data_IF_453410740252
#
_entry.id   IF_453410740252
#
_cell.length_a   1.000
_cell.length_b   1.000
_cell.length_c   1.000
_cell.angle_alpha   90.00
_cell.angle_beta   90.00
_cell.angle_gamma   90.00
#
_symmetry.space_group_name_H-M   'P 1'
#
loop_
_entity.id
_entity.type
_entity.pdbx_description
1 polymer ?
#
# COMPACT_ATOMS: atom_id res chain seq x y z
N UNK A 1 -32.63 -55.57 13.49
CA UNK A 1 -31.35 -55.21 12.40
C UNK A 1 -29.94 -54.63 13.10
N UNK A 2 -29.11 -55.86 12.78
CA UNK A 2 -27.75 -55.52 13.25
C UNK A 2 -26.66 -53.96 12.50
N UNK A 3 -26.22 -53.19 13.27
CA UNK A 3 -25.34 -52.72 12.62
C UNK A 3 -24.36 -52.78 12.11
N UNK A 4 -24.08 -52.42 10.43
CA UNK A 4 -23.15 -53.23 10.17
C UNK A 4 -21.70 -51.97 10.56
N UNK A 5 -20.77 -52.22 11.09
CA UNK A 5 -19.60 -51.14 11.39
C UNK A 5 -18.81 -50.60 9.99
N UNK A 6 -18.89 -52.06 9.03
CA UNK A 6 -18.00 -51.66 7.32
C UNK A 6 -18.86 -49.96 6.80
N UNK A 7 -20.12 -49.76 7.26
CA UNK A 7 -20.83 -48.80 6.37
C UNK A 7 -20.47 -47.53 7.46
N UNK A 8 -20.32 -47.37 9.18
CA UNK A 8 -19.63 -46.54 9.69
C UNK A 8 -18.58 -46.08 8.82
N UNK A 9 -17.22 -46.96 8.79
CA UNK A 9 -16.24 -46.21 8.44
C UNK A 9 -16.04 -45.56 7.54
N UNK A 10 -16.82 -46.09 6.28
CA UNK A 10 -17.24 -45.60 4.75
C UNK A 10 -17.74 -43.77 5.02
N UNK A 11 -18.78 -43.58 5.94
CA UNK A 11 -19.01 -42.82 5.97
C UNK A 11 -18.05 -41.08 6.76
N UNK A 12 -17.56 -41.47 7.56
CA UNK A 12 -16.86 -41.15 8.19
C UNK A 12 -15.60 -40.67 7.54
N UNK A 13 -15.06 -41.40 6.39
CA UNK A 13 -13.96 -41.16 5.46
C UNK A 13 -14.61 -39.93 4.61
N UNK A 14 -15.73 -40.32 3.97
CA UNK A 14 -15.58 -39.02 3.21
C UNK A 14 -16.34 -38.04 3.86
N UNK A 15 -17.32 -37.80 5.13
CA UNK A 15 -16.97 -36.51 5.78
C UNK A 15 -15.46 -35.71 5.89
N UNK A 16 -15.03 -36.19 6.27
CA UNK A 16 -13.58 -35.81 6.66
C UNK A 16 -12.40 -35.26 5.05
N UNK A 17 -13.03 -35.88 4.15
CA UNK A 17 -12.52 -35.71 2.70
C UNK A 17 -13.14 -34.25 2.24
N UNK A 18 -14.62 -34.64 2.08
CA UNK A 18 -15.16 -33.01 2.23
C UNK A 18 -14.51 -32.14 2.51
N UNK A 19 -14.63 -31.74 4.14
CA UNK A 19 -14.14 -30.72 5.10
C UNK A 19 -13.18 -30.03 4.68
N UNK A 20 -11.89 -31.15 4.02
CA UNK A 20 -10.64 -30.86 3.41
C UNK A 20 -10.81 -29.72 2.21
N UNK A 21 -11.98 -30.54 1.34
CA UNK A 21 -11.71 -30.03 0.10
C UNK A 21 -12.65 -28.71 0.16
N UNK A 22 -13.73 -28.20 1.04
CA UNK A 22 -14.91 -27.06 1.52
C UNK A 22 -13.59 -26.46 1.70
N UNK A 23 -12.64 -26.49 2.87
CA UNK A 23 -11.80 -25.32 3.68
C UNK A 23 -10.81 -25.24 2.37
N UNK A 24 -10.22 -25.92 1.36
CA UNK A 24 -9.17 -25.64 0.35
C UNK A 24 -9.80 -24.79 -0.50
N UNK A 25 -11.06 -25.09 -1.19
CA UNK A 25 -12.23 -24.03 -1.80
C UNK A 25 -12.63 -22.55 -1.10
N UNK A 26 -12.32 -22.75 0.13
CA UNK A 26 -12.79 -21.28 0.58
C UNK A 26 -11.29 -20.48 0.93
N UNK A 27 -9.94 -21.47 1.38
CA UNK A 27 -9.15 -20.62 1.25
C UNK A 27 -8.74 -20.23 -0.13
N UNK A 28 -8.43 -20.61 -1.14
CA UNK A 28 -8.67 -20.50 -2.46
C UNK A 28 -9.71 -19.40 -3.31
N UNK A 29 -10.74 -19.06 -2.57
CA UNK A 29 -12.06 -18.23 -2.97
C UNK A 29 -11.55 -16.93 -1.76
N UNK A 30 -11.22 -16.87 -0.79
CA UNK A 30 -10.40 -15.89 0.33
C UNK A 30 -9.09 -15.23 -0.67
N UNK A 31 -8.15 -16.29 -1.20
CA UNK A 31 -6.78 -15.18 -1.96
C UNK A 31 -7.18 -15.03 -3.26
N UNK A 32 -8.09 -14.92 -3.61
CA UNK A 32 -8.76 -14.58 -5.16
C UNK A 32 -10.11 -13.15 -4.97
N UNK A 33 -10.21 -12.67 -3.32
CA UNK A 33 -11.14 -11.78 -3.12
C UNK A 33 -10.30 -10.76 -2.79
N UNK A 34 -10.47 -9.33 -3.09
CA UNK A 34 -9.58 -8.28 -2.87
C UNK A 34 -10.34 -7.50 -1.10
N UNK A 35 -9.10 -7.50 -0.58
CA UNK A 35 -9.30 -7.27 0.82
C UNK A 35 -9.71 -5.78 0.84
N UNK A 36 -10.88 -5.51 2.16
CA UNK A 36 -11.78 -4.25 2.66
C UNK A 36 -11.15 -3.78 3.23
N UNK A 37 -11.13 -2.49 3.52
CA UNK A 37 -11.18 -1.88 4.49
C UNK A 37 -11.80 -2.14 5.98
N UNK A 38 -11.03 -2.40 7.39
CA UNK A 38 -12.28 -2.59 8.78
C UNK A 38 -13.00 -1.66 9.17
N UNK A 39 -14.08 -1.39 9.34
CA UNK A 39 -14.54 -0.74 9.69
C UNK A 39 -15.24 0.78 8.90
N UNK A 40 -15.07 1.73 9.74
CA UNK A 40 -14.16 3.19 9.18
C UNK A 40 -12.90 3.46 8.51
N UNK A 41 -11.99 2.43 8.71
CA UNK A 41 -10.51 2.92 8.09
C UNK A 41 -10.25 3.05 6.67
N UNK A 42 -9.88 3.98 6.60
CA UNK A 42 -9.47 4.93 5.18
C UNK A 42 -8.34 3.09 4.54
N UNK A 43 -9.00 2.75 3.49
CA UNK A 43 -7.92 1.76 2.80
C UNK A 43 -7.02 2.54 1.91
N UNK A 44 -6.13 2.23 1.91
CA UNK A 44 -5.00 2.31 1.04
C UNK A 44 -4.10 1.22 0.66
N UNK A 45 -4.69 1.29 -0.73
CA UNK A 45 -3.68 0.09 -1.49
C UNK A 45 -2.89 0.04 -2.12
N UNK A 46 -1.97 -0.38 -2.40
CA UNK A 46 -0.34 -1.23 -2.41
C UNK A 46 -0.31 -1.91 -3.84
N UNK A 47 0.15 -1.82 -5.00
CA UNK A 47 -0.23 -2.94 -5.73
C UNK A 47 1.50 -2.64 -6.34
N UNK A 48 2.55 -3.41 -6.06
CA UNK A 48 4.14 -3.05 -6.74
C UNK A 48 4.20 -4.44 -7.48
N UNK A 49 4.27 -4.88 -8.90
CA UNK A 49 4.51 -5.67 -9.61
C UNK A 49 5.58 -5.68 -9.90
N UNK A 50 6.44 -7.14 -9.77
CA UNK A 50 7.85 -7.15 -9.24
C UNK A 50 8.44 -8.50 -10.56
N UNK A 51 9.48 -8.12 -11.52
CA UNK A 51 9.68 -9.24 -12.74
C UNK A 51 10.30 -10.16 -12.03
N UNK A 52 11.10 -10.47 -10.87
CA UNK A 52 11.70 -11.25 -10.28
C UNK A 52 11.25 -11.50 -9.20
N UNK A 53 11.10 -12.36 -8.38
CA UNK A 53 10.62 -13.02 -7.51
C UNK A 53 10.92 -12.68 -5.88
N UNK A 54 12.71 -12.69 -6.15
CA UNK A 54 13.56 -12.48 -4.94
C UNK A 54 13.33 -10.90 -4.89
N UNK A 55 13.36 -10.26 -5.74
CA UNK A 55 13.26 -8.79 -5.84
C UNK A 55 11.82 -8.41 -5.29
N UNK A 56 10.44 -9.12 -5.76
CA UNK A 56 9.39 -8.66 -5.56
C UNK A 56 9.19 -9.11 -3.77
N UNK A 57 9.71 -10.01 -3.48
CA UNK A 57 9.53 -10.33 -1.71
C UNK A 57 10.21 -9.10 -1.06
N UNK A 58 11.42 -8.90 -1.45
CA UNK A 58 12.09 -7.98 -0.78
C UNK A 58 11.87 -6.53 -0.71
N UNK A 59 11.59 -5.74 -2.22
CA UNK A 59 11.12 -4.57 -2.09
C UNK A 59 9.41 -4.24 -1.65
N UNK A 60 8.82 -5.66 -1.81
CA UNK A 60 7.17 -5.28 -0.90
C UNK A 60 6.96 -5.70 -0.02
N UNK A 61 7.99 -6.45 0.82
CA UNK A 61 7.80 -6.79 2.17
C UNK A 61 8.75 -5.61 2.82
N UNK A 62 9.65 -5.00 2.72
CA UNK A 62 10.55 -3.67 3.09
C UNK A 62 9.82 -2.71 2.97
N UNK A 63 9.37 -2.31 1.67
CA UNK A 63 8.38 -1.46 1.22
C UNK A 63 7.09 -0.73 2.15
N UNK A 64 6.49 -1.93 1.97
CA UNK A 64 4.86 -2.23 2.37
C UNK A 64 4.40 -2.29 3.97
N UNK A 65 5.81 -3.01 4.42
CA UNK A 65 5.81 -3.06 5.92
C UNK A 65 6.06 -2.02 6.54
N UNK A 66 7.25 -0.76 6.01
CA UNK A 66 7.49 1.03 6.25
C UNK A 66 6.40 1.20 6.34
N UNK A 67 5.46 1.04 5.29
CA UNK A 67 4.27 1.80 4.96
C UNK A 67 3.39 1.62 5.96
N UNK A 68 3.47 0.13 6.23
CA UNK A 68 2.06 -0.24 7.01
C UNK A 68 2.86 0.17 8.99
N UNK A 69 4.02 0.23 9.04
CA UNK A 69 4.51 0.76 10.23
C UNK A 69 4.25 2.01 11.09
N UNK A 70 4.29 2.82 9.52
CA UNK A 70 4.03 4.38 10.02
C UNK A 70 2.72 4.92 9.64
N UNK A 71 1.47 3.86 8.98
CA UNK A 71 -0.01 4.17 8.90
C UNK A 71 -0.83 4.06 10.21
N UNK A 72 0.18 2.84 11.28
CA UNK A 72 -0.44 2.53 12.51
C UNK A 72 -0.62 3.87 13.49
N UNK A 73 -0.52 5.29 13.06
CA UNK A 73 -0.78 6.09 14.52
C UNK A 73 -2.23 6.14 14.64
N UNK A 74 -2.28 7.13 15.61
CA UNK A 74 -3.37 7.38 16.49
C UNK A 74 -4.57 8.13 16.09
N UNK A 75 -5.46 7.92 14.54
CA UNK A 75 -6.27 8.71 14.11
C UNK A 75 -7.56 8.09 14.42
N UNK A 76 -8.45 9.30 14.30
CA UNK A 76 -9.81 9.20 14.74
C UNK A 76 -10.59 7.85 13.34
N UNK A 77 -9.82 8.07 12.08
CA UNK A 77 -10.23 6.67 11.44
C UNK A 77 -8.69 6.43 10.92
N UNK A 78 -8.51 4.76 11.32
CA UNK A 78 -7.07 4.86 10.99
C UNK A 78 -6.97 4.14 9.41
N UNK A 79 -5.36 4.99 9.20
CA UNK A 79 -5.35 4.24 7.60
C UNK A 79 -4.87 2.79 7.80
N UNK A 80 -5.23 1.94 6.99
CA UNK A 80 -5.38 0.64 6.63
C UNK A 80 -4.73 0.82 5.29
N UNK A 81 -3.73 0.00 5.77
CA UNK A 81 -2.63 -0.69 4.59
C UNK A 81 -3.22 -1.84 3.91
N UNK A 82 -3.65 -2.19 2.53
CA UNK A 82 -4.03 -3.16 1.93
C UNK A 82 -3.04 -3.24 0.56
N UNK A 83 -2.09 -4.72 0.89
CA UNK A 83 -1.43 -5.07 -0.17
C UNK A 83 -2.05 -6.15 -0.88
N UNK A 84 -1.70 -5.84 -2.54
CA UNK A 84 -2.35 -6.68 -3.31
C UNK A 84 -1.66 -7.75 -3.79
N UNK A 85 -1.79 -9.03 -3.76
CA UNK A 85 -1.22 -9.86 -4.25
C UNK A 85 -0.81 -9.69 -5.58
N UNK A 86 0.59 -10.83 -5.78
CA UNK A 86 1.03 -10.10 -7.41
C UNK A 86 0.12 -10.48 -8.51
N UNK A 87 -0.80 -11.68 -8.06
CA UNK A 87 -1.48 -11.99 -8.96
C UNK A 87 -2.89 -10.76 -9.32
N UNK A 88 -3.06 -9.88 -8.51
CA UNK A 88 -3.87 -9.15 -8.48
C UNK A 88 -3.34 -7.66 -9.01
N UNK A 89 -1.93 -7.57 -8.57
CA UNK A 89 -1.38 -6.35 -9.18
C UNK A 89 -0.94 -6.45 -10.43
N UNK A 90 -0.09 -7.72 -10.57
CA UNK A 90 0.07 -7.78 -12.51
C UNK A 90 -1.43 -7.03 -13.44
N UNK A 91 -2.43 -7.14 -12.52
CA UNK A 91 -3.83 -6.81 -13.72
C UNK A 91 -3.84 -5.13 -14.19
N UNK A 92 -2.96 -4.56 -13.07
CA UNK A 92 -3.18 -3.26 -13.15
C UNK A 92 -2.42 -2.20 -13.59
N UNK A 93 -2.62 -1.63 -14.71
CA UNK A 93 -1.19 -1.65 -15.67
C UNK A 93 -1.50 0.27 -16.31
N UNK A 94 -2.72 0.60 -15.40
CA UNK A 94 -3.27 2.13 -16.07
C UNK A 94 -3.99 2.24 -15.00
N UNK A 95 -4.63 3.88 -15.15
CA UNK A 95 -5.60 3.85 -14.36
C UNK A 95 -6.90 3.88 -14.26
N UNK A 96 -7.08 2.81 -15.51
CA UNK A 96 -8.82 2.54 -15.23
C UNK A 96 -8.76 1.21 -14.27
N UNK A 97 -7.65 0.89 -14.70
CA UNK A 97 -7.73 -0.64 -13.85
C UNK A 97 -6.89 -0.61 -12.19
N UNK A 98 -6.53 0.67 -12.09
CA UNK A 98 -6.22 1.41 -10.83
C UNK A 98 -7.31 1.38 -9.90
N UNK A 99 -8.32 2.16 -10.55
CA UNK A 99 -9.72 3.08 -10.04
C UNK A 99 -10.39 2.20 -9.94
N UNK A 100 -10.71 0.53 -11.10
CA UNK A 100 -10.97 -1.02 -10.53
C UNK A 100 -10.70 -1.56 -9.69
N UNK A 101 -9.67 -1.52 -9.00
CA UNK A 101 -9.14 -1.81 -7.86
C UNK A 101 -9.36 -1.23 -6.83
N UNK A 102 -9.14 -0.14 -6.88
CA UNK A 102 -9.73 0.96 -5.76
C UNK A 102 -11.21 0.55 -5.46
N UNK A 103 -11.97 0.28 -6.03
CA UNK A 103 -13.62 0.18 -6.14
C UNK A 103 -14.05 -1.02 -5.48
N UNK A 104 -13.05 -2.32 -6.01
CA UNK A 104 -13.60 -3.58 -5.35
C UNK A 104 -12.72 -3.66 -3.74
N UNK A 105 -11.61 -2.99 -3.73
CA UNK A 105 -11.28 -2.70 -1.98
C UNK A 105 -12.00 -1.86 -1.64
N UNK A 106 -12.71 -0.48 -1.95
CA UNK A 106 -13.32 0.08 -1.16
C UNK A 106 -12.42 0.86 -0.57
N UNK A 107 -11.26 1.13 -0.94
CA UNK A 107 -10.08 2.19 -0.65
C UNK A 107 -10.49 3.55 -1.37
N UNK A 108 -9.72 4.57 -0.37
CA UNK A 108 -9.82 5.77 -0.71
C UNK A 108 -8.00 6.51 -1.97
N UNK A 109 -7.10 5.38 -1.58
CA UNK A 109 -5.78 5.90 -2.14
C UNK A 109 -5.25 4.38 -2.73
N UNK A 110 -5.14 4.93 -3.73
CA UNK A 110 -3.65 3.35 -4.45
C UNK A 110 -2.61 4.01 -4.78
N UNK A 111 -1.50 3.19 -4.67
CA UNK A 111 -0.36 3.27 -4.87
C UNK A 111 0.04 1.97 -5.92
N UNK A 112 0.51 2.35 -6.89
CA UNK A 112 0.22 1.38 -7.80
C UNK A 112 2.15 1.33 -8.47
N UNK A 113 2.81 0.20 -9.07
CA UNK A 113 4.26 0.37 -9.82
C UNK A 113 4.55 -1.19 -10.10
N UNK A 114 5.90 -0.73 -10.83
CA UNK A 114 6.72 -1.86 -11.12
C UNK A 114 7.79 -1.90 -10.49
N UNK A 115 8.22 -2.75 -9.93
CA UNK A 115 10.12 -2.85 -9.58
C UNK A 115 10.83 -4.01 -10.48
N UNK A 116 11.78 -3.44 -10.86
CA UNK A 116 12.50 -4.00 -11.70
C UNK A 116 14.42 -4.26 -11.41
N UNK A 117 15.21 -5.05 -11.88
CA UNK A 117 16.40 -5.38 -11.27
C UNK A 117 16.81 -4.84 -13.26
N UNK A 118 17.58 -3.85 -12.87
CA UNK A 118 18.31 -2.85 -13.94
C UNK A 118 20.05 -2.75 -13.27
N UNK A 119 20.99 -2.65 -14.32
CA UNK A 119 22.31 -2.60 -14.08
C UNK A 119 22.62 -1.31 -14.74
N UNK A 120 22.77 -0.05 -14.16
CA UNK A 120 23.24 1.12 -13.78
C UNK A 120 24.66 1.20 -13.54
N UNK A 121 25.60 2.07 -14.69
CA UNK A 121 27.00 1.85 -14.19
C UNK A 121 27.77 1.28 -13.57
N UNK A 122 27.30 0.04 -14.07
CA UNK A 122 27.77 -1.20 -13.81
C UNK A 122 27.54 -2.31 -12.39
N UNK A 123 26.23 -0.95 -11.72
CA UNK A 123 26.00 -1.21 -10.63
C UNK A 123 24.68 -2.65 -10.67
N UNK A 124 23.88 -3.03 -9.52
CA UNK A 124 22.75 -3.61 -9.99
C UNK A 124 21.64 -2.21 -8.97
N UNK A 125 20.81 -2.17 -9.62
CA UNK A 125 19.75 -1.53 -9.21
C UNK A 125 18.33 -2.26 -9.02
N UNK A 126 17.62 -1.70 -8.09
CA UNK A 126 16.28 -2.07 -8.34
C UNK A 126 15.43 -0.41 -8.56
N UNK A 127 14.76 -0.66 -9.85
CA UNK A 127 14.57 0.13 -10.14
C UNK A 127 12.62 0.02 -10.11
N UNK A 128 12.29 1.20 -9.52
CA UNK A 128 11.06 1.13 -8.84
C UNK A 128 10.20 2.42 -9.61
N UNK A 129 9.00 2.28 -10.93
CA UNK A 129 8.36 3.03 -10.91
C UNK A 129 6.99 3.00 -10.35
N UNK A 130 6.26 4.36 -10.06
CA UNK A 130 5.03 4.19 -9.30
C UNK A 130 4.35 5.24 -9.56
N UNK A 131 3.00 5.07 -9.78
CA UNK A 131 1.50 5.52 -9.75
C UNK A 131 0.81 5.83 -8.82
N UNK A 132 -0.23 6.66 -8.68
CA UNK A 132 -1.06 6.62 -7.78
C UNK A 132 -2.33 7.85 -8.24
N UNK A 133 -3.39 7.43 -7.84
CA UNK A 133 -4.73 7.74 -7.50
C UNK A 133 -5.40 7.84 -6.39
N UNK A 134 -6.34 8.95 -6.07
CA UNK A 134 -6.75 9.48 -5.02
C UNK A 134 -8.47 9.53 -5.67
N UNK A 135 -8.80 8.67 -4.75
CA UNK A 135 -10.54 8.65 -4.77
C UNK A 135 -10.73 10.32 -4.13
N UNK A 136 -11.51 11.20 -4.37
CA UNK A 136 -12.38 12.27 -4.07
C UNK A 136 -14.00 12.49 -4.35
N UNK A 137 -14.54 13.11 -4.02
CA UNK A 137 -15.55 13.96 -4.43
C UNK A 137 -15.80 14.36 -5.67
N UNK A 138 -16.63 14.53 -6.14
CA UNK A 138 -16.92 15.55 -7.83
C UNK A 138 -16.63 17.11 -7.39
N UNK A 139 -15.03 17.68 -7.62
CA UNK A 139 -14.33 18.85 -7.67
C UNK A 139 -14.05 19.16 -9.11
N UNK A 140 -14.21 20.51 -9.48
CA UNK A 140 -14.10 21.03 -10.27
C UNK A 140 -12.54 20.91 -10.88
N UNK A 141 -12.61 20.47 -12.51
CA UNK A 141 -11.73 19.88 -13.18
C UNK A 141 -10.32 20.40 -12.79
N UNK A 142 -10.51 22.10 -12.53
CA UNK A 142 -9.00 22.92 -12.51
C UNK A 142 -8.54 22.45 -11.25
N UNK A 143 -9.18 22.37 -9.96
CA UNK A 143 -8.59 21.78 -8.88
C UNK A 143 -7.94 20.43 -8.89
N UNK A 144 -9.03 19.77 -9.73
CA UNK A 144 -8.70 18.16 -9.47
C UNK A 144 -7.44 17.86 -10.30
N UNK A 145 -7.17 18.75 -11.77
CA UNK A 145 -5.46 19.03 -12.09
C UNK A 145 -4.52 19.55 -11.34
N UNK A 146 -5.02 20.32 -10.45
CA UNK A 146 -3.73 21.47 -9.78
C UNK A 146 -3.34 20.63 -8.65
N UNK A 147 -4.01 19.40 -7.78
CA UNK A 147 -4.26 18.27 -7.01
C UNK A 147 -3.30 17.30 -7.53
N UNK A 148 -4.04 17.04 -8.88
CA UNK A 148 -3.08 16.02 -9.61
C UNK A 148 -1.81 15.90 -10.00
N UNK A 149 -1.49 17.65 -9.93
CA UNK A 149 -0.07 17.80 -10.22
C UNK A 149 1.09 18.00 -9.29
N UNK A 150 0.31 18.56 -7.90
CA UNK A 150 0.89 18.18 -6.32
C UNK A 150 1.34 16.68 -6.27
N UNK A 151 -0.11 15.62 -6.46
CA UNK A 151 0.21 14.73 -5.90
C UNK A 151 1.36 13.89 -7.27
N UNK A 152 1.93 14.46 -8.11
CA UNK A 152 2.86 14.09 -9.03
C UNK A 152 4.56 14.59 -9.21
N UNK A 153 3.97 15.65 -8.31
CA UNK A 153 5.64 16.24 -7.14
C UNK A 153 5.84 15.33 -6.31
N UNK A 154 5.28 14.61 -5.22
CA UNK A 154 5.37 14.07 -3.65
C UNK A 154 5.73 12.93 -3.95
N UNK A 155 5.02 12.28 -5.21
CA UNK A 155 5.47 11.19 -5.20
C UNK A 155 6.24 10.71 -6.15
N UNK A 156 8.05 9.80 -5.58
CA UNK A 156 8.65 9.81 -6.67
C UNK A 156 8.48 8.84 -7.87
N UNK A 157 7.90 9.19 -8.63
CA UNK A 157 7.37 8.41 -10.06
C UNK A 157 8.48 7.04 -10.09
N UNK A 158 9.71 7.40 -10.50
CA UNK A 158 10.96 6.89 -10.36
C UNK A 158 11.80 6.75 -9.56
N UNK A 159 12.08 5.65 -8.62
CA UNK A 159 13.19 5.79 -7.53
C UNK A 159 14.74 4.54 -8.13
N UNK A 160 15.33 4.94 -7.91
CA UNK A 160 16.42 3.68 -8.57
C UNK A 160 17.19 3.32 -6.83
N UNK A 161 17.33 2.27 -6.19
CA UNK A 161 17.36 1.82 -5.19
C UNK A 161 19.04 0.70 -5.63
N UNK A 162 19.78 1.19 -5.36
CA UNK A 162 21.76 0.78 -5.16
C UNK A 162 21.32 -0.78 -4.23
N UNK A 163 21.35 -2.24 -4.91
CA UNK A 163 21.99 -3.20 -4.07
C UNK A 163 22.73 -3.09 -3.23
N UNK A 164 23.34 -1.80 -3.36
CA UNK A 164 24.78 -1.99 -2.03
C UNK A 164 24.51 -1.21 -0.40
N UNK A 165 23.81 -0.59 -1.33
CA UNK A 165 23.01 0.57 0.45
C UNK A 165 21.22 0.26 0.34
N UNK A 166 20.71 -0.91 -0.27
CA UNK A 166 19.23 -0.58 -1.06
C UNK A 166 18.28 -0.74 0.48
N UNK A 167 18.67 -0.95 1.52
CA UNK A 167 18.20 -0.62 2.89
C UNK A 167 17.64 1.00 3.33
N UNK A 168 18.71 1.75 3.29
CA UNK A 168 18.42 2.91 3.67
C UNK A 168 17.96 3.56 2.00
N UNK A 169 18.02 3.67 0.94
CA UNK A 169 17.19 4.05 0.14
C UNK A 169 15.87 3.35 -0.24
N UNK A 170 15.59 2.46 0.22
CA UNK A 170 14.33 1.97 0.36
C UNK A 170 13.79 2.49 1.22
N UNK A 171 14.18 2.25 3.07
CA UNK A 171 13.66 3.47 4.00
C UNK A 171 12.84 4.20 3.78
N UNK A 172 14.07 5.13 3.06
CA UNK A 172 13.79 6.42 3.12
C UNK A 172 12.57 6.78 1.80
N UNK A 173 12.72 5.56 0.41
CA UNK A 173 11.69 5.94 -0.18
C UNK A 173 10.27 5.69 0.26
N UNK A 174 10.28 4.73 0.42
CA UNK A 174 8.97 4.20 1.57
C UNK A 174 8.02 5.34 2.21
N UNK A 175 9.55 5.80 3.36
CA UNK A 175 9.11 7.22 4.04
C UNK A 175 8.63 8.18 3.02
N UNK A 176 9.45 8.45 2.13
CA UNK A 176 8.76 10.00 1.10
C UNK A 176 6.87 9.09 0.32
N UNK A 177 7.17 8.26 -0.09
CA UNK A 177 5.52 7.79 0.07
C UNK A 177 4.90 7.66 0.76
N UNK A 178 4.73 7.59 2.01
CA UNK A 178 4.24 7.18 3.53
C UNK A 178 3.73 8.72 3.58
N UNK A 179 4.49 10.07 3.62
CA UNK A 179 4.26 10.93 3.84
C UNK A 179 3.69 11.91 2.68
N UNK A 180 4.36 11.55 1.03
CA UNK A 180 3.29 11.79 0.38
C UNK A 180 1.91 11.05 0.51
N UNK A 181 1.44 9.78 0.77
CA UNK A 181 -0.21 9.44 0.84
C UNK A 181 -0.35 10.16 2.01
N UNK A 182 0.53 10.21 2.73
CA UNK A 182 -0.76 10.79 4.42
C UNK A 182 -1.26 12.34 3.80
N UNK A 183 -0.37 13.04 2.74
CA UNK A 183 -0.59 14.67 2.44
C UNK A 183 -2.19 14.24 1.46
N UNK A 184 -1.67 13.65 0.89
CA UNK A 184 -2.90 13.39 -0.30
C UNK A 184 -3.76 12.89 0.02
N UNK A 185 -3.96 11.92 1.33
CA UNK A 185 -5.57 11.47 1.86
C UNK A 185 -5.93 12.89 2.95
N UNK A 186 -4.93 13.32 3.39
CA UNK A 186 -5.51 14.74 3.81
C UNK A 186 -6.18 15.63 2.86
N UNK A 187 -5.63 16.26 2.17
CA UNK A 187 -6.02 17.21 1.33
C UNK A 187 -7.15 16.34 0.19
N UNK A 188 -7.44 15.21 0.13
CA UNK A 188 -8.90 14.25 -0.83
C UNK A 188 -10.20 14.40 0.41
N UNK A 189 -9.52 14.52 1.95
CA UNK A 189 -10.19 14.56 2.98
C UNK A 189 -11.04 15.85 2.85
N UNK A 190 -9.84 16.51 3.02
CA UNK A 190 -10.64 18.55 2.80
C UNK A 190 -11.25 18.84 1.42
N UNK A 191 -10.98 18.16 0.15
CA UNK A 191 -11.79 18.38 -0.80
C UNK A 191 -12.92 17.57 -0.33
N UNK A 192 -13.29 16.94 -0.02
CA UNK A 192 -14.40 16.21 0.63
C UNK A 192 -15.49 16.40 1.43
N UNK A 193 -14.86 17.64 1.89
CA UNK A 193 -15.65 18.40 3.27
C UNK A 193 -15.24 17.63 4.62
N UNK A 194 -14.83 16.77 4.58
CA UNK A 194 -14.07 16.38 6.06
C UNK A 194 -13.49 16.40 6.68
N UNK A 195 -13.62 18.26 7.22
CA UNK A 195 -12.15 19.05 7.80
C UNK A 195 -11.84 18.56 9.33
N UNK A 196 -12.46 18.10 9.94
CA UNK A 196 -12.15 17.46 11.35
C UNK A 196 -11.08 16.43 10.89
N UNK A 197 -11.10 15.98 10.24
CA UNK A 197 -10.39 14.64 10.06
C UNK A 197 -9.35 15.08 8.54
N UNK A 198 -9.23 15.88 8.07
CA UNK A 198 -8.34 16.49 6.90
C UNK A 198 -7.17 17.13 8.01
N UNK A 199 -7.49 17.94 9.25
CA UNK A 199 -6.64 18.60 9.73
C UNK A 199 -5.67 18.09 10.98
N UNK A 200 -6.90 16.80 11.30
CA UNK A 200 -5.97 15.72 12.40
C UNK A 200 -4.75 15.14 11.14
N UNK A 201 -4.90 14.77 9.91
CA UNK A 201 -4.14 14.39 9.10
C UNK A 201 -2.66 15.13 8.69
N UNK A 202 -3.23 16.28 8.69
CA UNK A 202 -2.11 17.56 8.27
C UNK A 202 -1.40 17.91 9.92
N UNK A 203 -1.96 18.27 10.89
CA UNK A 203 -1.39 18.61 11.92
C UNK A 203 -0.23 17.30 12.32
N UNK A 204 -0.86 15.50 12.20
CA UNK A 204 0.27 14.81 11.88
C UNK A 204 1.15 14.83 11.30
N UNK A 205 0.95 14.66 9.87
CA UNK A 205 2.29 15.34 8.75
C UNK A 205 3.09 16.26 9.59
N UNK A 206 2.20 17.30 9.86
CA UNK A 206 3.58 18.81 10.61
C UNK A 206 4.06 18.19 11.54
N UNK A 207 3.93 17.42 12.81
CA UNK A 207 4.61 16.60 13.82
C UNK A 207 5.74 15.64 13.16
N UNK A 208 5.17 15.18 11.99
CA UNK A 208 6.48 13.83 11.59
C UNK A 208 7.27 15.25 10.54
N UNK A 209 6.80 16.52 10.38
CA UNK A 209 8.14 17.06 9.71
C UNK A 209 8.69 17.59 10.63
N UNK A 210 8.44 18.26 11.58
CA UNK A 210 9.21 18.75 12.67
C UNK A 210 9.72 17.80 13.71
N UNK A 211 10.09 16.83 13.87
CA UNK A 211 10.58 15.81 14.27
C UNK A 211 11.59 15.14 13.60
N UNK A 212 11.45 14.77 12.23
CA UNK A 212 12.35 14.96 11.43
C UNK A 212 13.83 16.07 11.36
N UNK A 213 13.16 17.55 11.09
CA UNK A 213 13.79 18.75 11.37
C UNK A 213 14.52 18.67 12.26
N UNK A 214 14.09 18.41 13.24
CA UNK A 214 15.08 18.34 14.93
C UNK A 214 16.00 16.94 14.86
N UNK A 215 15.87 15.97 14.11
CA UNK A 215 17.03 15.01 13.77
C UNK A 215 18.52 15.27 12.70
N UNK A 216 17.79 15.94 12.06
CA UNK A 216 18.60 16.56 11.01
C UNK A 216 19.69 17.72 11.51
N UNK A 217 19.96 18.29 12.29
CA UNK A 217 21.08 19.41 12.85
C UNK A 217 21.44 19.01 13.90
N UNK A 218 23.17 18.71 13.81
CA UNK A 218 23.77 18.59 14.89
C UNK A 218 23.81 20.20 15.27
N UNK A 219 23.53 20.18 16.76
CA UNK A 219 23.81 21.65 17.82
C UNK A 219 24.66 22.30 16.64
N UNK A 220 26.09 21.94 16.74
CA UNK A 220 27.30 22.55 16.26
C UNK A 220 27.00 23.48 14.42
N UNK A 221 25.78 23.17 14.05
CA UNK A 221 25.16 23.85 12.72
C UNK A 221 24.62 25.20 12.86
N UNK A 222 23.79 25.20 13.93
CA UNK A 222 22.78 25.93 14.27
C UNK A 222 23.82 27.14 14.56
N UNK A 223 24.76 27.07 15.32
CA UNK A 223 25.47 28.60 15.85
C UNK A 223 26.13 29.62 14.99
N UNK A 224 25.87 29.22 13.67
CA UNK A 224 26.46 29.60 12.02
C UNK A 224 25.68 30.56 11.97
N UNK A 225 24.16 30.37 11.54
CA UNK A 225 23.30 31.16 10.75
C UNK A 225 22.80 31.80 11.76
#
# INVERSE_FOLDING_TARGET
MPFDPATVGTAVKVGSEAVGFFGKVAHFFRKHRYEKPAGDAIGIVIAINATDPESHERVTTDFVSTVRKLSATQLDRPLQVIELPKNQAEKIRDEMSARRALDKCRAHFIVWGTARKRKIDDKEHVVLDLWAYARHNDIVQSLSETFGKEMAELLPRRAHISMANDLIEMELTALTVQLAAHYIVAVAAYLSEELPYALSLFEELQRKAEAHDAVSLPEDVRSHV
#
